data_IF_409632528193
#
_entry.id   IF_409632528193
#
_cell.length_a   1.000
_cell.length_b   1.000
_cell.length_c   1.000
_cell.angle_alpha   90.00
_cell.angle_beta   90.00
_cell.angle_gamma   90.00
#
_symmetry.space_group_name_H-M   'P 1'
#
loop_
_entity.id
_entity.type
_entity.pdbx_description
1 polymer ?
#
# COMPACT_ATOMS: atom_id res chain seq x y z
N UNK A 1 -8.42 -12.37 -0.20
CA UNK A 1 -7.19 -12.25 -0.73
C UNK A 1 -6.39 -11.70 0.35
N UNK A 2 -6.09 -11.76 1.66
CA UNK A 2 -5.06 -10.86 2.68
C UNK A 2 -3.43 -11.03 2.15
N UNK A 3 -3.09 -9.82 2.44
CA UNK A 3 -1.77 -9.36 2.44
C UNK A 3 -0.90 -10.23 2.88
N UNK A 4 0.26 -10.89 2.35
CA UNK A 4 1.08 -12.25 3.36
C UNK A 4 2.21 -11.21 3.66
N UNK A 5 3.04 -11.08 4.56
CA UNK A 5 4.33 -10.96 5.55
C UNK A 5 5.17 -11.31 4.51
N UNK A 6 5.82 -10.67 4.30
CA UNK A 6 7.25 -10.74 3.62
C UNK A 6 7.06 -10.50 2.06
N UNK A 7 5.61 -10.34 1.98
CA UNK A 7 5.54 -9.91 -0.18
C UNK A 7 5.97 -8.39 -0.37
N UNK A 8 6.19 -8.52 -1.35
CA UNK A 8 6.60 -7.10 -2.00
C UNK A 8 5.35 -6.74 -2.85
N UNK A 9 5.05 -5.21 -2.72
CA UNK A 9 3.67 -4.80 -3.13
C UNK A 9 4.29 -3.19 -3.66
N UNK A 10 3.49 -2.79 -4.65
CA UNK A 10 3.26 -1.22 -5.13
C UNK A 10 2.17 -0.98 -5.01
N UNK A 11 1.91 0.55 -4.15
CA UNK A 11 0.61 0.81 -4.08
C UNK A 11 0.81 2.84 -3.86
N UNK A 12 -0.68 3.22 -4.07
CA UNK A 12 0.15 5.04 -3.89
C UNK A 12 -0.08 5.34 -2.60
N UNK A 13 0.49 6.66 -2.12
CA UNK A 13 0.09 6.78 -1.16
C UNK A 13 -1.15 8.32 -1.36
N UNK A 14 -1.58 8.42 -0.04
CA UNK A 14 -2.76 9.14 0.30
C UNK A 14 -2.31 9.93 1.27
N UNK A 15 -2.58 11.21 1.82
CA UNK A 15 -3.08 11.91 2.88
C UNK A 15 -4.33 12.49 3.75
N UNK A 16 -4.45 11.67 4.20
CA UNK A 16 -5.86 12.30 5.49
C UNK A 16 -5.86 13.81 5.86
N UNK A 17 -7.03 14.28 5.85
CA UNK A 17 -7.37 15.77 6.09
C UNK A 17 -6.00 16.25 7.87
N UNK A 18 -5.51 15.38 8.17
CA UNK A 18 -4.72 15.07 9.34
C UNK A 18 -3.32 15.07 9.55
N UNK A 19 -2.96 14.83 7.69
CA UNK A 19 -1.79 14.81 7.50
C UNK A 19 -1.15 13.29 7.79
N UNK A 20 -1.92 12.27 8.09
CA UNK A 20 -1.60 10.70 8.01
C UNK A 20 -1.26 10.22 6.94
N UNK A 21 -0.22 9.49 6.57
CA UNK A 21 -0.64 9.30 5.23
C UNK A 21 -0.85 7.60 5.58
N UNK A 22 -1.34 7.26 3.90
CA UNK A 22 -1.99 5.55 4.13
C UNK A 22 -2.13 5.03 2.88
N UNK A 23 -1.21 4.01 2.78
CA UNK A 23 -1.38 3.76 1.46
C UNK A 23 -2.71 2.47 1.11
N UNK A 24 -2.41 3.02 -0.38
CA UNK A 24 -3.93 2.45 -1.47
C UNK A 24 -3.72 1.81 -2.23
N UNK A 25 -4.16 1.27 -3.04
CA UNK A 25 -4.63 0.72 -4.06
C UNK A 25 -3.44 -0.57 -4.49
N UNK A 26 -3.30 -1.28 -3.11
CA UNK A 26 -2.43 -2.38 -3.48
C UNK A 26 -2.34 -3.38 -4.86
N UNK A 27 -1.30 -3.25 -5.31
CA UNK A 27 -0.71 -4.18 -6.09
C UNK A 27 0.23 -5.27 -5.91
N UNK A 28 0.38 -6.57 -6.11
CA UNK A 28 1.89 -7.32 -6.62
C UNK A 28 2.75 -6.59 -7.11
N UNK A 29 4.08 -6.29 -6.24
CA UNK A 29 5.07 -5.89 -7.01
C UNK A 29 5.83 -7.36 -8.52
N UNK A 30 5.48 -6.80 -9.42
CA UNK A 30 6.09 -7.40 -10.06
C UNK A 30 7.39 -6.87 -10.25
N UNK A 31 8.32 -7.79 -10.42
CA UNK A 31 9.90 -7.81 -10.57
C UNK A 31 10.50 -6.99 -10.86
#
# INVERSE_FOLDING_TARGET
SALNEGERYQFDLEVDRRGKHSAVNLSPHEG
#
